data_IF_737479142398
#
_entry.id   IF_737479142398
#
_cell.length_a   1.000
_cell.length_b   1.000
_cell.length_c   1.000
_cell.angle_alpha   90.00
_cell.angle_beta   90.00
_cell.angle_gamma   90.00
#
_symmetry.space_group_name_H-M   'P 1'
#
loop_
_entity.id
_entity.type
_entity.pdbx_description
1 polymer ?
#
# COMPACT_ATOMS: atom_id res chain seq x y z
N UNK A 1 12.96 -11.30 3.40
CA UNK A 1 13.90 -10.38 2.63
C UNK A 1 13.22 -9.40 2.15
N UNK A 2 14.00 -8.62 1.66
CA UNK A 2 13.37 -6.60 1.29
C UNK A 2 12.22 -6.81 0.61
N UNK A 3 12.02 -8.01 -0.50
CA UNK A 3 10.51 -8.28 -1.15
C UNK A 3 9.02 -8.84 -0.27
N UNK A 4 9.95 -9.32 0.50
CA UNK A 4 8.51 -10.29 1.50
C UNK A 4 8.05 -9.38 2.00
N UNK A 5 9.02 -8.22 2.71
CA UNK A 5 8.11 -6.99 3.43
C UNK A 5 7.32 -5.89 2.69
N UNK A 6 7.62 -6.09 1.07
CA UNK A 6 7.00 -4.97 0.15
C UNK A 6 5.53 -5.52 0.12
N UNK A 7 5.40 -7.20 0.15
CA UNK A 7 4.54 -8.19 -0.36
C UNK A 7 3.37 -8.08 0.97
N UNK A 8 4.16 -8.00 2.22
CA UNK A 8 3.24 -8.00 3.33
C UNK A 8 2.60 -6.09 3.10
N UNK A 9 3.02 -5.11 2.78
CA UNK A 9 2.64 -3.67 3.05
C UNK A 9 1.56 -3.84 1.87
N UNK A 10 1.74 -4.44 0.37
CA UNK A 10 0.64 -4.76 -0.30
C UNK A 10 -0.57 -5.30 0.21
N UNK A 11 -0.54 -6.64 0.68
CA UNK A 11 -1.28 -7.18 1.67
C UNK A 11 -2.18 -6.41 2.47
N UNK A 12 -0.92 -5.55 3.35
CA UNK A 12 -1.99 -4.88 4.38
C UNK A 12 -3.00 -3.47 3.77
N UNK A 13 -2.31 -3.29 2.65
CA UNK A 13 -3.63 -1.91 1.77
C UNK A 13 -4.40 -2.79 1.29
N UNK A 14 -4.60 -3.41 0.74
CA UNK A 14 -5.48 -4.01 0.43
C UNK A 14 -6.53 -4.90 1.48
N UNK A 15 -6.06 -5.03 2.42
CA UNK A 15 -7.21 -5.46 3.63
C UNK A 15 -7.64 -4.06 4.48
N UNK A 16 -7.03 -2.66 3.55
CA UNK A 16 -8.01 -1.52 4.15
C UNK A 16 -8.03 -0.77 3.10
N UNK A 17 -9.17 -0.65 1.91
CA UNK A 17 -9.37 0.15 1.40
C UNK A 17 -9.18 1.28 1.45
N UNK A 18 -9.77 2.04 2.86
CA UNK A 18 -10.11 3.13 3.82
C UNK A 18 -8.22 3.66 3.56
N UNK A 19 -7.45 3.39 3.64
CA UNK A 19 -6.05 3.48 3.15
C UNK A 19 -5.42 3.43 4.72
N UNK A 20 -4.40 3.82 4.91
CA UNK A 20 -3.28 3.68 6.74
C UNK A 20 -2.50 4.52 6.29
N UNK A 21 -2.13 5.32 7.33
CA UNK A 21 -1.10 6.08 7.58
C UNK A 21 -0.15 5.58 7.62
N UNK A 22 1.30 5.99 7.57
CA UNK A 22 2.45 5.31 7.52
C UNK A 22 2.89 4.91 8.98
N UNK A 23 2.55 6.10 9.85
CA UNK A 23 2.67 5.46 11.22
C UNK A 23 1.51 4.01 12.05
N UNK A 24 0.63 3.99 11.39
CA UNK A 24 -0.20 2.86 11.27
C UNK A 24 0.44 1.37 10.57
N UNK A 25 1.01 1.65 9.49
CA UNK A 25 1.48 0.64 8.85
C UNK A 25 3.12 0.20 9.24
N UNK A 26 4.00 1.31 10.00
CA UNK A 26 5.01 0.79 10.46
C UNK A 26 4.96 0.27 11.93
N UNK A 27 4.04 0.37 12.81
CA UNK A 27 3.48 -0.18 13.82
C UNK A 27 2.91 -1.93 13.71
N UNK A 28 2.60 -2.10 12.63
CA UNK A 28 1.34 -3.27 12.18
C UNK A 28 2.87 -4.24 11.74
N UNK A 29 3.86 -3.76 10.63
CA UNK A 29 5.00 -4.50 10.01
C UNK A 29 6.20 -4.46 11.14
N UNK A 30 6.16 -4.13 12.42
CA UNK A 30 7.23 -3.95 13.52
C UNK A 30 8.33 -3.36 12.92
N UNK A 31 8.30 -2.22 11.87
CA UNK A 31 9.37 -1.39 11.48
C UNK A 31 9.26 0.39 11.48
N UNK A 32 10.12 0.97 11.73
CA UNK A 32 10.08 2.11 11.19
C UNK A 32 9.32 3.10 10.29
N UNK A 33 9.06 3.83 10.65
CA UNK A 33 8.57 4.86 9.53
C UNK A 33 9.41 4.96 8.39
N UNK A 34 10.30 5.31 8.19
CA UNK A 34 11.60 5.81 7.35
C UNK A 34 11.28 4.50 6.55
N UNK A 35 11.30 3.44 6.86
CA UNK A 35 11.03 2.34 6.02
C UNK A 35 9.94 2.06 5.25
N UNK A 36 9.25 2.34 6.08
CA UNK A 36 7.72 2.38 5.07
C UNK A 36 7.84 3.29 4.15
N UNK A 37 8.57 4.34 3.90
CA UNK A 37 8.71 5.48 3.17
C UNK A 37 9.22 4.89 1.59
N UNK A 38 10.63 3.76 2.12
CA UNK A 38 11.24 2.76 1.02
C UNK A 38 10.34 2.21 0.59
N UNK A 39 9.52 0.89 1.38
CA UNK A 39 8.71 -0.17 1.12
C UNK A 39 7.75 0.77 -0.39
N UNK A 40 7.13 1.97 0.15
CA UNK A 40 5.96 2.75 -0.49
C UNK A 40 6.31 2.87 -1.70
N UNK A 41 7.83 3.23 -2.12
CA UNK A 41 8.43 3.91 -3.12
C UNK A 41 8.48 2.68 -4.03
N UNK A 42 8.88 1.83 -3.60
CA UNK A 42 9.39 0.28 -4.49
C UNK A 42 7.81 -0.36 -4.78
N UNK A 43 7.03 -0.39 -3.54
CA UNK A 43 5.70 -0.89 -4.19
C UNK A 43 5.05 -0.04 -5.23
N UNK A 44 5.13 1.48 -5.29
CA UNK A 44 4.56 2.29 -6.76
C UNK A 44 4.98 1.93 -7.99
N UNK A 45 6.19 1.22 -8.01
CA UNK A 45 6.48 0.40 -9.48
C UNK A 45 5.41 -0.60 -9.92
N UNK A 46 5.22 -1.68 -9.19
CA UNK A 46 4.20 -2.19 -9.29
C UNK A 46 3.01 -2.05 -9.18
N UNK A 47 2.30 -1.51 -8.78
CA UNK A 47 1.22 -1.09 -8.55
C UNK A 47 0.35 0.06 -8.13
N UNK A 48 -0.80 0.87 -8.46
CA UNK A 48 -0.92 2.14 -8.46
C UNK A 48 -1.49 2.67 -6.91
N UNK A 49 -0.52 3.38 -6.44
CA UNK A 49 -0.47 3.64 -4.69
C UNK A 49 -0.97 5.04 -5.22
N UNK A 50 -1.54 5.81 -4.30
CA UNK A 50 -2.11 6.94 -3.57
C UNK A 50 -2.21 7.79 -2.44
N UNK A 51 -1.86 8.35 -2.19
CA UNK A 51 -1.73 8.95 -0.80
C UNK A 51 -3.11 10.74 -0.10
N UNK A 52 -3.60 10.04 0.35
CA UNK A 52 -5.05 11.06 0.42
C UNK A 52 -5.24 11.35 2.14
N UNK A 53 -5.03 13.22 2.64
CA UNK A 53 -5.40 13.02 3.43
C UNK A 53 -4.27 12.52 4.54
N UNK A 54 -2.95 12.20 4.17
CA UNK A 54 -1.84 11.34 4.85
C UNK A 54 -2.35 9.76 5.07
N UNK A 55 -3.36 8.80 4.07
CA UNK A 55 -3.32 7.80 4.49
C UNK A 55 -3.01 7.26 2.73
N UNK A 56 -1.92 6.08 3.18
CA UNK A 56 -2.11 5.29 1.87
C UNK A 56 -2.76 4.65 1.54
N UNK A 57 -3.29 4.63 -0.07
CA UNK A 57 -4.39 3.86 -0.68
C UNK A 57 -4.18 3.00 -1.62
N UNK A 58 -4.36 1.84 -2.39
CA UNK A 58 -4.25 1.34 -3.64
C UNK A 58 -5.51 1.92 -4.50
N UNK A 59 -5.25 2.02 -5.24
CA UNK A 59 -6.44 2.36 -6.78
C UNK A 59 -6.75 0.85 -6.86
N UNK A 60 -8.09 0.93 -6.73
CA UNK A 60 -8.61 -0.51 -7.06
C UNK A 60 -8.83 -0.46 -8.78
N UNK A 61 -8.19 -0.99 -9.47
CA UNK A 61 -8.79 -1.28 -10.89
C UNK A 61 -10.05 -2.37 -11.22
N UNK A 62 -10.25 -2.25 -10.03
CA UNK A 62 -11.79 -3.43 -10.21
C UNK A 62 -13.25 -2.64 -10.66
N UNK A 63 -12.84 -1.48 -10.89
CA UNK A 63 -13.92 -1.06 -11.52
C UNK A 63 -13.63 -1.07 -13.50
N UNK A 64 -12.50 -0.91 -13.76
CA UNK A 64 -12.23 -0.99 -15.01
C UNK A 64 -12.59 -2.61 -16.13
N UNK A 65 -12.56 -3.47 -15.48
CA UNK A 65 -13.27 -4.45 -15.95
C UNK A 65 -14.38 -5.10 -15.77
N UNK A 66 -15.53 -4.93 -15.46
CA UNK A 66 -16.84 -4.26 -15.29
C UNK A 66 -17.63 -3.99 -16.04
N UNK A 67 -16.80 -2.77 -17.20
CA UNK A 67 -17.66 -2.70 -18.00
C UNK A 67 -17.56 -2.98 -19.45
N UNK A 68 -16.40 -4.13 -19.64
CA UNK A 68 -16.34 -5.37 -20.88
C UNK A 68 -17.29 -6.62 -20.22
N UNK A 69 -18.61 -6.66 -20.86
CA UNK A 69 -20.29 -7.12 -20.68
C UNK A 69 -21.05 -6.78 -21.38
#
# INVERSE_FOLDING_TARGET
>A
MKGERVAQLELLLHSHPEGLRRAEIARRLGVHRSTISRYVDQLKEYIDIYEENNLIKIRSKLEDENIAL
#
